data_IF_122630398258
#
_entry.id   IF_122630398258
#
_cell.length_a   1.000
_cell.length_b   1.000
_cell.length_c   1.000
_cell.angle_alpha   90.00
_cell.angle_beta   90.00
_cell.angle_gamma   90.00
#
_symmetry.space_group_name_H-M   'P 1'
#
loop_
_entity.id
_entity.type
_entity.pdbx_description
1 polymer ?
#
# COMPACT_ATOMS: atom_id res chain seq x y z
N UNK A 1 19.94 -11.92 -17.81
CA UNK A 1 20.14 -11.08 -17.24
C UNK A 1 19.14 -11.06 -15.94
N UNK A 2 20.35 -10.35 -14.73
CA UNK A 2 19.93 -10.32 -12.97
C UNK A 2 19.49 -9.03 -12.67
N UNK A 3 18.31 -8.61 -12.48
CA UNK A 3 17.90 -7.56 -11.77
C UNK A 3 17.57 -7.66 -10.26
N UNK A 4 16.81 -6.25 -9.79
CA UNK A 4 16.42 -6.36 -8.41
C UNK A 4 14.51 -6.74 -9.30
N UNK A 5 13.45 -7.60 -8.54
CA UNK A 5 12.49 -7.77 -8.98
C UNK A 5 11.45 -6.33 -8.59
N UNK A 6 11.48 -5.29 -8.58
CA UNK A 6 10.82 -4.08 -7.91
C UNK A 6 10.41 -3.42 -9.43
N UNK A 7 11.03 -3.47 -10.65
CA UNK A 7 10.19 -3.29 -11.68
C UNK A 7 9.08 -4.46 -11.85
N UNK A 8 8.88 -5.26 -11.76
CA UNK A 8 8.28 -5.99 -12.20
C UNK A 8 6.03 -5.80 -11.44
N UNK A 9 6.70 -4.66 -10.43
CA UNK A 9 5.44 -4.57 -9.73
C UNK A 9 5.08 -2.93 -9.43
N UNK A 10 6.37 -2.18 -9.10
CA UNK A 10 6.18 -1.12 -8.98
C UNK A 10 5.85 0.24 -9.46
N UNK A 11 4.61 0.97 -9.58
CA UNK A 11 3.91 1.94 -10.62
C UNK A 11 4.74 2.91 -11.53
N UNK A 12 6.22 3.36 -10.77
CA UNK A 12 7.30 3.86 -10.87
C UNK A 12 7.95 3.45 -12.59
N UNK A 13 7.77 1.95 -12.83
CA UNK A 13 8.37 1.02 -13.68
C UNK A 13 7.14 0.45 -14.83
N UNK A 14 6.21 1.14 -14.75
CA UNK A 14 5.07 0.81 -16.13
C UNK A 14 5.68 1.61 -17.09
N UNK A 15 6.12 2.07 -17.33
CA UNK A 15 6.89 2.38 -18.62
C UNK A 15 7.75 1.51 -18.97
N UNK A 16 8.95 1.44 -18.01
CA UNK A 16 9.77 0.04 -18.44
C UNK A 16 9.13 -1.47 -18.60
N UNK A 17 7.80 -1.91 -18.12
CA UNK A 17 7.35 -2.93 -18.42
C UNK A 17 6.64 -2.54 -19.77
N UNK A 18 6.48 -2.25 -20.07
CA UNK A 18 5.13 -1.49 -21.14
C UNK A 18 6.99 -1.75 -22.24
N UNK A 19 7.82 -1.63 -22.46
CA UNK A 19 8.87 -1.44 -23.19
C UNK A 19 9.59 -3.36 -23.25
N UNK A 20 9.55 -3.58 -22.22
CA UNK A 20 9.85 -5.05 -22.20
C UNK A 20 8.81 -6.08 -22.68
N UNK A 21 8.15 -5.67 -22.48
CA UNK A 21 6.76 -6.76 -22.83
C UNK A 21 6.31 -6.34 -24.42
N UNK A 22 7.29 -5.55 -25.25
CA UNK A 22 7.17 -5.59 -26.78
C UNK A 22 8.39 -6.71 -27.59
N UNK A 23 9.07 -6.88 -26.38
CA UNK A 23 9.77 -8.45 -26.95
C UNK A 23 9.36 -10.20 -26.42
N UNK A 24 9.62 -11.17 -26.12
CA UNK A 24 9.79 -12.34 -25.81
C UNK A 24 10.04 -12.48 -24.68
N UNK A 25 9.23 -12.53 -23.24
CA UNK A 25 10.19 -13.25 -22.33
C UNK A 25 10.02 -14.80 -22.82
N UNK A 26 11.37 -15.45 -22.78
CA UNK A 26 11.31 -16.97 -22.62
C UNK A 26 11.50 -17.63 -21.58
N UNK A 27 12.37 -16.99 -20.13
CA UNK A 27 11.82 -17.80 -19.01
C UNK A 27 12.32 -16.53 -17.87
N UNK A 28 11.53 -16.47 -17.07
CA UNK A 28 11.99 -15.82 -15.47
C UNK A 28 11.88 -16.66 -14.65
N UNK A 29 12.80 -16.70 -13.64
CA UNK A 29 13.62 -17.31 -12.47
C UNK A 29 13.01 -16.04 -11.24
N UNK A 30 11.93 -16.04 -10.11
CA UNK A 30 11.58 -14.71 -9.60
C UNK A 30 12.06 -15.31 -8.20
N UNK A 31 13.36 -15.29 -7.88
CA UNK A 31 14.32 -15.61 -7.16
C UNK A 31 13.69 -14.81 -5.51
N UNK A 32 13.51 -13.68 -5.74
CA UNK A 32 13.19 -13.25 -4.34
C UNK A 32 14.41 -12.42 -3.42
N UNK A 33 13.72 -12.08 -1.80
CA UNK A 33 15.12 -12.14 -1.37
C UNK A 33 15.80 -13.65 -1.34
N UNK A 34 16.99 -12.91 -0.67
CA UNK A 34 18.19 -14.12 0.18
C UNK A 34 18.68 -15.13 -1.16
N UNK A 35 18.54 -14.35 -3.09
CA UNK A 35 18.75 -15.31 -4.05
C UNK A 35 20.96 -15.42 -3.97
N UNK A 36 21.64 -14.34 -2.86
CA UNK A 36 22.64 -13.89 -2.84
C UNK A 36 23.10 -14.51 -1.28
N UNK A 37 23.63 -15.73 -0.79
CA UNK A 37 23.94 -15.98 0.89
C UNK A 37 24.92 -14.72 1.48
N UNK A 38 25.17 -13.90 0.70
CA UNK A 38 26.13 -12.42 1.04
C UNK A 38 25.74 -11.40 1.65
N UNK A 39 24.42 -11.51 0.69
CA UNK A 39 24.08 -10.39 1.03
C UNK A 39 22.41 -10.39 1.83
N UNK A 40 22.05 -9.86 2.33
CA UNK A 40 21.15 -9.57 3.72
C UNK A 40 19.39 -9.45 2.90
N UNK A 41 18.49 -10.50 2.84
CA UNK A 41 17.66 -10.50 1.84
C UNK A 41 16.80 -10.13 2.33
N UNK A 42 16.38 -9.07 3.21
CA UNK A 42 15.65 -7.99 3.18
C UNK A 42 15.51 -6.63 2.19
N UNK A 43 16.40 -6.55 1.99
CA UNK A 43 16.98 -5.40 1.26
C UNK A 43 17.26 -5.56 -0.23
N UNK A 44 17.58 -6.64 -0.86
CA UNK A 44 17.92 -6.80 -1.89
C UNK A 44 16.84 -8.03 -2.62
N UNK A 45 15.91 -8.10 -3.25
CA UNK A 45 15.06 -9.13 -4.19
C UNK A 45 15.40 -8.93 -5.57
N UNK A 46 15.62 -10.45 -5.90
CA UNK A 46 15.64 -10.07 -7.00
C UNK A 46 14.88 -11.42 -8.42
N UNK A 47 15.29 -11.10 -9.34
CA UNK A 47 14.98 -11.66 -10.75
C UNK A 47 15.63 -11.84 -11.82
N UNK A 48 15.71 -13.07 -12.17
CA UNK A 48 16.31 -13.38 -13.36
C UNK A 48 15.30 -13.61 -14.72
N UNK A 49 16.06 -13.38 -16.24
CA UNK A 49 15.03 -13.82 -16.97
C UNK A 49 15.88 -14.07 -18.60
N UNK A 50 15.28 -14.12 -19.15
CA UNK A 50 15.37 -14.13 -20.88
C UNK A 50 15.23 -13.65 -21.65
N UNK A 51 15.27 -12.72 -22.62
CA UNK A 51 13.99 -11.54 -23.13
C UNK A 51 14.72 -12.42 -24.76
N UNK A 52 13.89 -12.49 -25.70
CA UNK A 52 14.24 -12.32 -27.04
C UNK A 52 14.04 -11.06 -27.64
N UNK A 53 14.59 -10.54 -28.49
CA UNK A 53 14.30 -9.29 -28.92
C UNK A 53 13.51 -9.48 -30.61
N UNK A 54 12.53 -10.31 -30.02
CA UNK A 54 11.23 -10.24 -31.07
C UNK A 54 9.84 -10.82 -30.43
N UNK A 55 8.62 -9.98 -30.82
CA UNK A 55 7.48 -10.07 -30.61
C UNK A 55 6.65 -11.55 -31.02
N UNK A 56 6.82 -12.19 -30.49
CA UNK A 56 6.06 -13.50 -30.78
C UNK A 56 4.27 -13.79 -30.54
N UNK A 57 3.31 -13.58 -31.06
CA UNK A 57 2.12 -13.83 -30.23
C UNK A 57 1.67 -15.26 -30.09
N UNK A 58 0.67 -14.62 -28.89
CA UNK A 58 0.26 -16.08 -27.97
C UNK A 58 1.62 -17.21 -27.30
N UNK A 59 2.77 -16.29 -27.14
CA UNK A 59 4.17 -16.95 -26.86
C UNK A 59 3.57 -17.06 -25.51
N UNK A 60 3.71 -18.55 -25.00
CA UNK A 60 3.98 -19.05 -23.25
C UNK A 60 5.16 -18.47 -22.93
N UNK A 61 5.80 -17.63 -22.02
CA UNK A 61 7.19 -18.02 -21.29
C UNK A 61 7.03 -19.15 -20.12
N UNK A 62 7.86 -18.98 -19.58
CA UNK A 62 8.34 -20.04 -18.83
C UNK A 62 9.15 -19.18 -17.22
N UNK A 63 7.85 -19.53 -16.37
CA UNK A 63 8.00 -18.15 -14.77
C UNK A 63 8.05 -19.42 -13.78
N UNK A 64 9.18 -19.05 -13.03
CA UNK A 64 9.23 -20.07 -11.66
C UNK A 64 9.10 -18.93 -10.59
N UNK A 65 8.02 -19.30 -9.49
CA UNK A 65 8.37 -18.43 -8.14
C UNK A 65 9.44 -18.90 -7.29
N UNK A 66 10.41 -18.62 -7.21
CA UNK A 66 11.10 -19.28 -6.12
C UNK A 66 11.58 -18.13 -4.85
N UNK A 67 10.62 -17.58 -4.47
CA UNK A 67 10.55 -16.69 -3.41
C UNK A 67 10.49 -16.75 -1.92
N UNK A 68 9.98 -18.47 -1.56
CA UNK A 68 9.65 -18.94 -0.60
C UNK A 68 10.81 -19.43 0.30
N UNK A 69 11.84 -20.24 -0.25
CA UNK A 69 13.02 -20.47 0.33
C UNK A 69 13.91 -19.91 0.51
N UNK A 70 14.39 -20.03 1.42
CA UNK A 70 15.39 -18.51 2.50
C UNK A 70 16.97 -18.95 1.87
N UNK A 71 16.88 -20.17 1.21
CA UNK A 71 18.47 -20.45 1.23
C UNK A 71 18.53 -20.93 -0.53
N UNK A 72 20.02 -20.68 -0.85
CA UNK A 72 20.10 -20.83 -2.16
C UNK A 72 19.56 -22.16 -2.92
N UNK A 73 20.24 -22.89 -1.86
CA UNK A 73 20.23 -24.58 -2.21
C UNK A 73 18.48 -24.93 -2.26
N UNK A 74 18.05 -24.45 -1.26
CA UNK A 74 16.08 -24.72 -1.58
C UNK A 74 15.08 -24.25 -2.27
N UNK A 75 16.04 -23.09 -3.07
CA UNK A 75 15.43 -22.32 -4.19
C UNK A 75 15.88 -23.52 -5.36
N UNK A 76 17.29 -23.64 -5.85
CA UNK A 76 17.47 -24.56 -6.71
C UNK A 76 16.90 -26.23 -7.06
N UNK A 77 16.58 -26.59 -5.45
CA UNK A 77 16.00 -27.84 -5.75
C UNK A 77 14.00 -27.36 -5.99
N UNK A 78 13.71 -26.20 -5.27
CA UNK A 78 12.36 -26.43 -5.88
C UNK A 78 12.39 -25.94 -7.67
N UNK A 79 13.09 -25.54 -8.03
CA UNK A 79 13.50 -25.24 -9.42
C UNK A 79 13.87 -26.37 -10.46
N UNK A 80 14.56 -27.29 -9.89
CA UNK A 80 14.84 -28.66 -10.31
C UNK A 80 13.54 -29.59 -10.09
N UNK A 81 12.48 -29.22 -8.84
CA UNK A 81 11.87 -30.37 -8.73
C UNK A 81 10.46 -29.52 -9.75
N UNK A 82 10.42 -28.33 -10.16
CA UNK A 82 9.81 -28.01 -11.44
C UNK A 82 8.35 -27.34 -10.43
N UNK A 83 8.65 -26.83 -8.99
CA UNK A 83 7.26 -26.46 -8.49
C UNK A 83 7.13 -25.08 -9.00
N UNK A 84 6.33 -24.79 -8.75
CA UNK A 84 5.53 -23.22 -8.78
C UNK A 84 6.34 -23.06 -10.04
N UNK A 85 5.87 -23.60 -10.72
CA UNK A 85 6.35 -23.01 -12.61
C UNK A 85 4.78 -22.76 -13.05
N UNK A 86 4.74 -21.68 -14.09
CA UNK A 86 3.53 -21.20 -14.37
C UNK A 86 4.31 -21.24 -16.10
N UNK A 87 3.45 -21.62 -17.11
CA UNK A 87 3.08 -21.38 -18.55
C UNK A 87 2.21 -19.84 -18.96
N UNK A 88 2.38 -18.94 -18.87
CA UNK A 88 1.66 -18.03 -19.17
C UNK A 88 1.97 -17.16 -20.16
N UNK A 89 0.98 -17.07 -21.10
CA UNK A 89 0.87 -16.05 -22.65
C UNK A 89 1.40 -14.56 -21.83
N UNK A 90 1.99 -13.62 -22.65
CA UNK A 90 2.63 -12.66 -21.98
C UNK A 90 1.36 -11.62 -22.46
N UNK A 91 0.64 -11.49 -23.10
CA UNK A 91 -0.39 -10.84 -23.42
C UNK A 91 -1.54 -10.62 -22.56
N UNK A 92 -1.57 -11.59 -21.84
CA UNK A 92 -2.37 -11.21 -20.34
C UNK A 92 -1.85 -10.36 -19.15
N UNK A 93 -0.33 -10.21 -19.43
CA UNK A 93 -0.02 -8.98 -18.29
C UNK A 93 -0.89 -7.53 -18.87
N UNK A 94 -0.99 -7.17 -20.29
CA UNK A 94 -1.56 -6.21 -20.55
C UNK A 94 -3.34 -6.16 -19.88
N UNK A 95 -3.77 -6.92 -19.69
CA UNK A 95 -5.19 -7.04 -18.59
C UNK A 95 -4.74 -6.26 -17.25
N UNK A 96 -3.55 -6.91 -16.29
CA UNK A 96 -3.26 -6.45 -15.47
C UNK A 96 -2.94 -4.83 -15.34
N UNK A 97 -3.65 -4.25 -14.33
CA UNK A 97 -3.35 -2.95 -13.98
C UNK A 97 -1.91 -2.73 -13.55
N UNK A 98 -1.10 -1.62 -14.39
CA UNK A 98 0.22 -1.35 -14.89
C UNK A 98 1.00 -2.30 -15.47
N UNK A 99 0.42 -3.54 -15.91
CA UNK A 99 1.17 -4.72 -16.63
C UNK A 99 2.57 -4.98 -15.56
N UNK A 100 1.67 -5.60 -14.51
CA UNK A 100 2.24 -5.95 -13.45
C UNK A 100 3.07 -7.62 -13.85
N UNK A 101 3.92 -8.02 -13.60
CA UNK A 101 4.20 -9.33 -13.94
C UNK A 101 3.83 -10.41 -12.85
N UNK A 102 2.42 -10.27 -12.71
CA UNK A 102 1.49 -11.39 -11.45
C UNK A 102 1.53 -12.46 -12.41
N UNK A 103 2.39 -12.88 -13.03
CA UNK A 103 2.04 -14.84 -14.07
C UNK A 103 1.56 -15.89 -13.09
N UNK A 104 1.46 -15.35 -11.24
CA UNK A 104 1.00 -16.84 -10.71
C UNK A 104 -0.66 -16.27 -10.64
N UNK A 105 -1.36 -15.25 -11.18
CA UNK A 105 -2.55 -14.98 -11.09
C UNK A 105 -3.52 -15.74 -11.85
N UNK A 106 -4.37 -16.36 -11.76
CA UNK A 106 -5.43 -17.40 -12.22
C UNK A 106 -6.31 -16.62 -13.34
N UNK A 107 -6.69 -17.24 -14.12
CA UNK A 107 -7.13 -16.15 -15.63
C UNK A 107 -8.49 -15.74 -15.10
N UNK A 108 -9.29 -16.45 -13.88
CA UNK A 108 -10.44 -15.60 -13.60
C UNK A 108 -10.18 -14.32 -12.65
N UNK A 109 -8.75 -14.55 -11.98
CA UNK A 109 -8.18 -13.32 -11.19
C UNK A 109 -8.33 -11.96 -12.09
N UNK A 110 -7.30 -12.75 -13.38
CA UNK A 110 -7.01 -11.58 -14.33
C UNK A 110 -8.40 -10.61 -14.95
N UNK A 111 -9.49 -11.66 -15.15
CA UNK A 111 -10.66 -11.35 -15.52
C UNK A 111 -11.38 -10.27 -14.67
N UNK A 112 -11.46 -10.17 -13.66
CA UNK A 112 -11.88 -9.60 -12.60
C UNK A 112 -11.27 -7.93 -12.79
N UNK A 113 -10.01 -7.59 -13.10
CA UNK A 113 -9.78 -6.26 -13.30
C UNK A 113 -10.40 -5.83 -14.68
N UNK A 114 -10.96 -6.99 -15.46
CA UNK A 114 -11.58 -5.86 -16.51
C UNK A 114 -13.39 -6.30 -16.60
N UNK A 115 -13.82 -6.73 -15.69
CA UNK A 115 -15.27 -7.07 -15.25
C UNK A 115 -15.26 -6.35 -14.06
N UNK A 116 -14.79 -6.00 -13.51
CA UNK A 116 -15.09 -5.67 -11.79
C UNK A 116 -14.88 -4.09 -12.13
N UNK A 117 -16.17 -3.31 -11.08
CA UNK A 117 -15.77 -1.99 -10.73
C UNK A 117 -14.22 -1.46 -10.67
N UNK A 118 -14.38 -0.23 -11.07
CA UNK A 118 -12.99 0.02 -10.14
C UNK A 118 -13.14 0.86 -8.75
N UNK A 119 -12.67 0.69 -7.59
CA UNK A 119 -13.07 1.14 -6.41
C UNK A 119 -13.13 2.83 -6.25
N UNK A 120 -12.40 3.50 -7.45
CA UNK A 120 -12.86 4.85 -7.25
C UNK A 120 -13.67 5.50 -8.31
N UNK A 121 -14.44 4.65 -8.84
CA UNK A 121 -15.73 4.83 -9.78
C UNK A 121 -16.87 4.77 -8.26
N UNK A 122 -16.70 3.96 -6.98
CA UNK A 122 -17.78 3.73 -6.54
C UNK A 122 -17.66 4.29 -4.97
N UNK A 123 -16.28 4.74 -4.94
CA UNK A 123 -15.78 5.64 -3.23
C UNK A 123 -14.77 6.77 -3.86
N UNK A 124 -15.11 7.43 -2.55
CA UNK A 124 -14.09 8.73 -2.69
C UNK A 124 -12.35 8.07 -2.07
N UNK A 125 -11.30 7.73 -2.85
CA UNK A 125 -10.68 7.26 -1.78
C UNK A 125 -9.30 8.57 -1.64
N UNK A 126 -9.06 8.92 -0.39
CA UNK A 126 -8.25 9.62 0.33
C UNK A 126 -6.84 9.66 1.31
N UNK A 127 -6.43 10.29 1.08
CA UNK A 127 -5.43 9.79 1.92
C UNK A 127 -5.37 11.30 3.50
N UNK A 128 -5.33 10.47 4.62
CA UNK A 128 -5.71 11.56 5.94
C UNK A 128 -4.40 12.40 6.43
N UNK A 129 -4.17 12.64 7.49
CA UNK A 129 -3.58 13.24 8.28
C UNK A 129 -2.68 12.92 8.44
N UNK A 130 -0.89 13.67 8.80
CA UNK A 130 0.03 13.21 9.28
C UNK A 130 0.52 14.13 10.16
N UNK A 131 0.55 13.54 11.32
CA UNK A 131 1.09 13.99 12.26
C UNK A 131 2.40 14.93 12.19
N UNK A 132 3.21 14.90 11.91
CA UNK A 132 4.58 15.23 11.78
C UNK A 132 5.37 14.91 12.98
N UNK A 133 4.74 14.88 14.11
CA UNK A 133 5.19 14.46 15.59
C UNK A 133 3.96 13.64 16.18
N UNK A 134 4.19 12.02 16.10
CA UNK A 134 3.29 11.57 16.90
C UNK A 134 3.33 11.94 18.29
N UNK A 135 4.43 11.89 18.91
CA UNK A 135 4.78 12.02 20.36
C UNK A 135 4.23 13.22 20.78
N UNK A 136 4.26 14.11 20.42
CA UNK A 136 3.30 15.71 20.26
C UNK A 136 1.66 15.44 20.26
N UNK A 137 1.19 15.14 19.07
CA UNK A 137 0.03 14.97 18.96
C UNK A 137 -1.12 14.25 19.52
N UNK A 138 -0.56 12.42 19.36
CA UNK A 138 -1.18 11.27 19.67
C UNK A 138 -1.02 10.87 20.56
N UNK A 139 -1.77 10.58 21.24
CA UNK A 139 -2.18 9.57 22.63
C UNK A 139 -2.91 8.20 22.48
N UNK A 140 -3.09 7.68 23.54
CA UNK A 140 -3.74 6.59 23.52
C UNK A 140 -4.87 7.13 24.19
N UNK A 141 -6.58 6.45 24.34
CA UNK A 141 -7.56 7.03 24.18
C UNK A 141 -7.49 7.29 25.97
N UNK A 142 -7.29 6.01 26.98
CA UNK A 142 -7.05 6.16 28.19
C UNK A 142 -6.02 6.89 28.79
N UNK A 143 -5.27 7.71 28.01
CA UNK A 143 -4.39 8.51 28.24
C UNK A 143 -4.59 10.10 28.97
N UNK A 144 -6.01 10.51 28.70
CA UNK A 144 -7.04 11.36 28.15
C UNK A 144 -8.13 11.63 29.21
N UNK A 145 -8.34 12.50 29.84
CA UNK A 145 -9.81 12.20 30.93
C UNK A 145 -11.03 12.26 29.46
N UNK A 146 -11.78 10.78 29.27
CA UNK A 146 -12.85 10.62 28.70
C UNK A 146 -13.71 12.01 28.36
N UNK A 147 -13.58 12.90 28.89
CA UNK A 147 -14.62 14.02 28.90
C UNK A 147 -13.91 15.09 27.84
N UNK A 148 -12.57 15.34 27.81
CA UNK A 148 -11.78 15.95 26.91
C UNK A 148 -11.91 15.36 25.20
N UNK A 149 -12.21 14.17 25.36
CA UNK A 149 -12.39 13.89 23.68
C UNK A 149 -13.40 13.86 23.03
N UNK A 150 -13.16 14.18 21.86
CA UNK A 150 -15.33 14.29 21.61
C UNK A 150 -15.43 12.69 20.22
N UNK A 151 -16.37 12.51 20.70
CA UNK A 151 -16.56 11.34 20.24
C UNK A 151 -18.28 11.83 19.15
N UNK A 152 -18.60 12.95 19.10
CA UNK A 152 -19.88 13.43 18.59
C UNK A 152 -19.63 14.33 17.19
N UNK A 153 -19.24 14.82 17.06
CA UNK A 153 -18.43 15.43 15.53
C UNK A 153 -18.69 14.86 14.37
N UNK A 154 -19.53 14.97 13.18
CA UNK A 154 -19.50 14.52 12.20
C UNK A 154 -18.46 15.59 11.11
N UNK A 155 -18.38 16.62 11.66
CA UNK A 155 -17.62 17.56 10.46
C UNK A 155 -16.65 18.18 10.82
N UNK A 156 -15.95 19.02 10.41
CA UNK A 156 -14.66 20.04 11.15
C UNK A 156 -15.41 21.03 11.47
N UNK A 157 -16.46 21.59 11.08
CA UNK A 157 -17.53 22.75 11.87
C UNK A 157 -17.96 22.33 13.15
N UNK A 158 -18.67 21.63 12.93
CA UNK A 158 -19.04 20.94 13.79
C UNK A 158 -17.62 20.92 15.60
N UNK A 159 -16.73 20.29 14.78
CA UNK A 159 -15.70 19.90 15.62
C UNK A 159 -15.05 21.18 16.08
N UNK A 160 -15.06 21.99 15.69
CA UNK A 160 -14.73 23.52 15.66
C UNK A 160 -15.51 24.24 16.54
N UNK A 161 -16.44 24.16 16.49
CA UNK A 161 -17.77 24.75 17.19
C UNK A 161 -17.91 24.41 18.95
N UNK A 162 -17.28 22.79 18.98
CA UNK A 162 -17.68 22.09 20.46
C UNK A 162 -16.22 22.97 21.14
N UNK A 163 -15.31 22.90 20.48
CA UNK A 163 -13.81 23.16 21.06
C UNK A 163 -13.06 22.37 21.82
N UNK A 164 -13.14 20.90 21.46
CA UNK A 164 -12.55 20.01 22.43
C UNK A 164 -11.20 20.25 21.83
N UNK A 165 -10.58 19.39 22.44
CA UNK A 165 -8.82 18.94 22.00
C UNK A 165 -8.99 17.58 20.75
N UNK A 166 -9.23 16.71 21.87
CA UNK A 166 -8.75 15.39 21.41
C UNK A 166 -9.54 14.97 20.42
N UNK A 167 -9.53 14.05 19.47
CA UNK A 167 -10.55 13.59 18.73
C UNK A 167 -9.90 11.87 17.90
N UNK A 168 -11.02 10.85 18.10
CA UNK A 168 -10.73 9.63 17.91
C UNK A 168 -9.97 9.50 16.47
N UNK A 169 -8.51 8.66 16.20
CA UNK A 169 -7.75 8.75 15.37
C UNK A 169 -8.06 7.48 14.46
N UNK A 170 -8.51 7.32 13.37
CA UNK A 170 -7.78 5.87 12.85
C UNK A 170 -6.68 5.98 12.48
N UNK A 171 -5.49 5.04 13.05
CA UNK A 171 -4.34 4.86 12.78
C UNK A 171 -3.93 3.77 11.82
N UNK A 172 -3.51 3.66 11.05
CA UNK A 172 -2.60 2.32 10.36
C UNK A 172 -2.40 1.24 11.62
N UNK A 173 -2.70 0.01 11.51
CA UNK A 173 -1.64 -0.75 12.53
C UNK A 173 -1.86 -2.27 11.68
N UNK A 174 -1.33 -3.48 12.79
CA UNK A 174 -1.46 -4.37 13.09
C UNK A 174 -2.93 -5.28 11.98
N UNK A 175 -2.60 -6.44 11.74
CA UNK A 175 -3.68 -6.52 10.92
C UNK A 175 -4.96 -6.77 11.61
N UNK A 176 -6.51 -6.22 11.17
CA UNK A 176 -7.41 -6.29 11.40
C UNK A 176 -8.26 -6.41 10.62
N UNK A 177 -9.49 -7.20 11.18
CA UNK A 177 -10.31 -7.11 9.70
C UNK A 177 -11.84 -6.87 10.41
N UNK A 178 -12.62 -6.08 9.45
CA UNK A 178 -13.94 -5.33 9.64
C UNK A 178 -13.99 -4.43 10.54
N UNK A 179 -13.07 -4.44 12.53
CA UNK A 179 -13.22 -3.93 12.91
C UNK A 179 -11.66 -3.50 13.59
N UNK A 180 -11.42 -2.18 13.95
CA UNK A 180 -10.10 -2.49 15.48
C UNK A 180 -9.17 -0.85 14.96
N UNK A 181 -8.21 -1.03 15.49
CA UNK A 181 -6.81 -0.19 15.43
C UNK A 181 -7.80 1.42 15.88
N UNK A 182 -8.25 1.45 16.31
CA UNK A 182 -8.83 2.44 16.56
C UNK A 182 -8.35 3.29 18.25
N UNK A 183 -7.67 2.67 18.89
CA UNK A 183 -6.74 2.97 20.72
C UNK A 183 -6.03 4.80 20.61
N UNK A 184 -5.83 5.34 19.16
CA UNK A 184 -5.57 6.69 19.57
C UNK A 184 -6.29 7.51 19.34
N UNK A 185 -6.28 8.80 19.69
CA UNK A 185 -7.01 10.15 19.73
C UNK A 185 -5.84 11.11 19.21
N UNK A 186 -6.28 12.03 18.54
CA UNK A 186 -5.17 13.22 18.03
C UNK A 186 -5.71 14.62 18.55
N UNK A 187 -4.77 15.54 18.45
CA UNK A 187 -4.89 16.97 18.61
C UNK A 187 -5.36 17.55 17.54
N UNK A 188 -6.25 17.69 17.52
CA UNK A 188 -7.30 18.36 16.43
C UNK A 188 -7.87 19.94 16.71
N UNK A 189 -7.63 20.74 17.64
CA UNK A 189 -7.96 21.47 18.67
C UNK A 189 -7.81 22.83 17.11
N UNK A 190 -8.82 23.50 17.37
CA UNK A 190 -8.88 24.54 15.96
C UNK A 190 -8.22 24.10 14.91
N UNK A 191 -8.75 22.93 14.09
CA UNK A 191 -8.84 22.65 13.19
C UNK A 191 -7.30 21.86 12.90
N UNK A 192 -6.60 21.17 13.97
CA UNK A 192 -5.21 21.40 14.12
C UNK A 192 -4.22 22.29 13.97
N UNK A 193 -4.44 23.37 14.44
CA UNK A 193 -3.67 24.81 14.32
C UNK A 193 -2.36 24.73 14.76
N UNK A 194 -2.23 23.90 15.51
CA UNK A 194 -0.94 23.70 16.70
C UNK A 194 0.26 22.96 15.95
N UNK A 195 -0.45 21.68 15.13
CA UNK A 195 -0.28 20.70 14.29
C UNK A 195 0.58 21.33 12.73
N UNK A 196 -0.27 22.31 12.22
CA UNK A 196 -0.06 23.14 11.41
C UNK A 196 0.99 23.95 11.23
N UNK A 197 0.98 24.68 12.73
CA UNK A 197 2.34 25.82 12.66
C UNK A 197 3.32 25.06 12.93
N UNK A 198 3.38 23.99 13.77
CA UNK A 198 4.55 22.83 13.85
C UNK A 198 4.89 22.45 12.10
N UNK A 199 4.11 22.29 11.52
CA UNK A 199 4.38 21.47 10.08
C UNK A 199 5.53 23.01 9.42
N UNK A 200 5.01 23.78 9.53
CA UNK A 200 5.28 25.46 8.65
C UNK A 200 6.69 25.86 9.23
N UNK A 201 7.29 25.32 10.92
CA UNK A 201 8.17 25.55 11.44
C UNK A 201 9.54 24.65 11.08
N UNK A 202 8.50 22.81 11.27
CA UNK A 202 9.85 22.18 10.89
C UNK A 202 10.34 22.17 9.24
N UNK A 203 9.57 22.69 8.33
CA UNK A 203 9.49 22.65 6.72
C UNK A 203 9.16 24.28 6.37
N UNK A 204 10.44 24.86 6.45
CA UNK A 204 9.74 26.04 6.24
C UNK A 204 10.32 26.93 4.81
N UNK A 205 10.19 25.83 4.08
CA UNK A 205 9.99 25.74 2.42
C UNK A 205 8.30 25.38 2.06
N UNK A 206 7.60 25.14 2.81
CA UNK A 206 6.31 25.04 2.45
C UNK A 206 5.49 26.25 2.89
N UNK A 207 4.69 26.65 1.68
CA UNK A 207 4.07 28.11 1.76
C UNK A 207 2.57 27.24 2.58
N UNK A 208 1.67 26.02 2.78
CA UNK A 208 1.37 25.23 3.56
C UNK A 208 0.95 24.29 3.82
N UNK A 209 0.42 24.29 4.93
CA UNK A 209 0.68 22.66 5.84
C UNK A 209 -0.48 21.62 5.19
N UNK A 210 -1.30 21.92 4.24
CA UNK A 210 -1.78 21.14 2.88
C UNK A 210 -1.15 19.79 2.64
N UNK A 211 0.24 19.21 2.70
CA UNK A 211 1.15 18.83 2.31
C UNK A 211 0.81 17.77 3.64
N UNK A 212 0.94 17.99 5.11
CA UNK A 212 0.72 16.88 5.94
C UNK A 212 -0.63 16.75 6.40
N UNK A 213 -1.80 17.96 6.72
CA UNK A 213 -3.44 18.15 7.39
C UNK A 213 -4.04 18.04 5.61
N UNK A 214 -4.38 16.66 4.96
CA UNK A 214 -5.06 16.66 3.80
C UNK A 214 -6.45 16.24 3.83
N UNK A 215 -7.07 16.81 2.89
CA UNK A 215 -8.13 16.08 2.63
C UNK A 215 -9.67 16.40 3.80
N UNK A 216 -9.31 17.27 4.51
CA UNK A 216 -9.81 18.00 5.91
C UNK A 216 -11.63 18.07 5.80
N UNK A 217 -12.00 18.42 4.58
CA UNK A 217 -13.95 17.39 4.16
C UNK A 217 -13.81 16.45 4.08
N UNK A 218 -13.62 14.86 4.35
CA UNK A 218 -13.29 13.90 4.77
C UNK A 218 -13.44 13.11 6.03
N UNK A 219 -12.72 14.34 7.01
CA UNK A 219 -12.60 13.77 8.62
C UNK A 219 -14.24 14.10 8.89
N UNK A 220 -14.28 12.90 10.03
CA UNK A 220 -15.80 12.37 10.82
C UNK A 220 -16.56 11.72 9.83
N UNK A 221 -16.57 11.61 8.84
CA UNK A 221 -16.95 10.71 7.92
C UNK A 221 -17.40 9.40 8.59
N UNK A 222 -18.19 8.46 8.34
CA UNK A 222 -17.91 6.92 7.74
C UNK A 222 -17.56 7.09 6.32
N UNK A 223 -16.51 5.42 6.84
CA UNK A 223 -15.37 5.46 6.02
C UNK A 223 -15.17 3.84 6.20
N UNK A 224 -14.24 3.16 5.41
CA UNK A 224 -13.66 1.74 5.38
C UNK A 224 -12.18 2.59 5.24
N UNK A 225 -11.40 1.80 5.81
CA UNK A 225 -9.73 2.48 6.13
C UNK A 225 -9.23 0.50 5.98
N UNK A 226 -7.69 0.98 5.53
CA UNK A 226 -6.73 0.16 5.23
C UNK A 226 -5.40 0.39 5.93
N UNK A 227 -4.82 -0.75 5.89
CA UNK A 227 -2.85 -0.27 6.46
C UNK A 227 -2.40 -0.02 5.19
N UNK A 228 -1.50 1.02 4.54
CA UNK A 228 -0.89 1.27 3.41
C UNK A 228 0.28 0.12 3.69
N UNK A 229 0.81 0.26 4.37
CA UNK A 229 2.30 -0.62 4.32
C UNK A 229 1.69 -2.10 5.26
N UNK A 230 2.17 -3.47 4.88
CA UNK A 230 1.63 -4.46 5.69
C UNK A 230 2.62 -5.57 4.72
N UNK A 231 3.30 -6.43 5.83
CA UNK A 231 3.64 -7.63 5.34
C UNK A 231 2.81 -8.81 5.70
N UNK A 232 1.64 -8.73 6.19
CA UNK A 232 0.57 -9.58 6.41
C UNK A 232 -0.47 -9.86 5.22
N UNK A 233 -1.72 -10.05 5.40
CA UNK A 233 -2.62 -10.61 4.74
C UNK A 233 -3.89 -9.12 4.60
N UNK A 234 -4.26 -8.82 3.25
CA UNK A 234 -4.54 -7.40 2.96
C UNK A 234 -6.13 -7.33 4.09
N UNK A 235 -6.00 -6.46 5.00
CA UNK A 235 -7.57 -6.21 5.56
C UNK A 235 -7.92 -4.90 5.75
N UNK A 236 -9.63 -4.66 5.55
CA UNK A 236 -10.27 -3.38 5.66
C UNK A 236 -11.06 -3.53 6.77
N UNK A 237 -11.01 -2.07 7.27
CA UNK A 237 -12.15 -2.43 8.75
C UNK A 237 -13.26 -1.16 8.44
N UNK A 238 -14.28 -1.10 8.68
CA UNK A 238 -15.18 -0.24 9.20
C UNK A 238 -14.88 1.23 10.31
N UNK A 239 -14.38 2.76 9.92
CA UNK A 239 -14.68 3.36 10.77
C UNK A 239 -15.50 3.90 10.91
N UNK A 240 -16.33 4.25 12.22
CA UNK A 240 -17.52 5.20 12.52
C UNK A 240 -16.99 6.55 11.88
N UNK A 241 -18.30 7.31 11.83
CA UNK A 241 -18.00 8.62 11.92
C UNK A 241 -17.56 8.99 13.24
N UNK A 242 -16.99 10.80 13.20
CA UNK A 242 -16.79 11.49 14.67
C UNK A 242 -14.98 11.11 14.35
N UNK A 243 -14.30 10.42 13.53
CA UNK A 243 -13.14 10.07 13.90
C UNK A 243 -12.16 10.85 12.76
N UNK A 244 -11.10 10.86 13.25
CA UNK A 244 -9.81 11.67 11.54
C UNK A 244 -9.10 9.79 11.02
N UNK A 245 -8.92 10.11 10.07
CA UNK A 245 -7.92 9.37 9.44
C UNK A 245 -6.97 9.41 9.35
N UNK A 246 -5.53 8.67 8.92
CA UNK A 246 -4.29 8.94 9.28
C UNK A 246 -3.68 8.89 7.64
N UNK A 247 -2.64 9.03 7.17
CA UNK A 247 -2.25 9.13 5.78
C UNK A 247 -1.51 7.64 5.60
N UNK A 248 -1.39 6.80 6.98
CA UNK A 248 -1.12 5.68 6.72
C UNK A 248 -2.40 4.20 6.89
N UNK A 249 -3.59 4.96 7.04
CA UNK A 249 -5.25 4.29 6.86
C UNK A 249 -5.50 5.09 6.19
N UNK A 250 -5.35 4.69 4.17
CA UNK A 250 -6.42 5.14 3.71
C UNK A 250 -7.15 4.00 3.42
#
# INVERSE_FOLDING_TARGET
MITQHAWMFLSGYEKLRSKLLAYSFVNMLHLGPRAFEEIGGEIVQTTSFIIKKCSVGKYKGVYYRLVDPVTQKGKEEMYLQKRNKYEIEQDSFFEIPGKCFSYWLSARAISNFNKGRQLKEIAEIRQGLATSDNNRFLRLWNEVNYNHIDFKSNNTVEAKERGFRWFPFNKGGEYRKWYGNQEYIVDYLNDGKAMKDNVLKKYPYLSTPDFVVKNTAFYFQESITWTEITSSTFGVRYCPPCSIFSNKSN
#
